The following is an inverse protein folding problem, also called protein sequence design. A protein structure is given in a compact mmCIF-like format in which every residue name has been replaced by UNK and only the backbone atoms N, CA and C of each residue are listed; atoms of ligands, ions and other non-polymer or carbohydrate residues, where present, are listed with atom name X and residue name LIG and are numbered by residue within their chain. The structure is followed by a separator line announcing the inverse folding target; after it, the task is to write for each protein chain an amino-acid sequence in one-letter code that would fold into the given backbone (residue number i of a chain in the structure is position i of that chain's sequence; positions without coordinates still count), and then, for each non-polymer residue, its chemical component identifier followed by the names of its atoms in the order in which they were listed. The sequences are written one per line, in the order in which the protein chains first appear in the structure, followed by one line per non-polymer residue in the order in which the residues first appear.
data_IF_016834880438
#
_entry.id   IF_016834880438
#
_cell.length_a   1.000
_cell.length_b   1.000
_cell.length_c   1.000
_cell.angle_alpha   90.00
_cell.angle_beta   90.00
_cell.angle_gamma   90.00
#
_symmetry.space_group_name_H-M   'P 1'
#
loop_
_entity.id
_entity.type
_entity.pdbx_description
1 polymer ?
#
# COMPACT_ATOMS: atom_id res chain seq x y z
N UNK A 1 6.96 -6.81 -8.94
CA UNK A 1 6.90 -6.97 -7.14
C UNK A 1 8.45 -7.98 -7.40
N UNK A 2 9.22 -7.84 -6.34
CA UNK A 2 10.05 -8.73 -5.88
C UNK A 2 10.29 -9.26 -4.93
N UNK A 3 10.91 -10.40 -4.12
CA UNK A 3 11.59 -11.20 -3.29
C UNK A 3 11.39 -9.77 -1.71
N UNK A 4 11.72 -9.01 -1.85
CA UNK A 4 11.96 -7.83 -0.77
C UNK A 4 10.39 -7.55 -0.42
N UNK A 5 9.42 -7.44 -1.75
CA UNK A 5 7.79 -7.39 -1.20
C UNK A 5 7.04 -8.44 -0.28
N UNK A 6 7.79 -9.60 0.00
CA UNK A 6 6.96 -10.48 0.74
C UNK A 6 7.91 -10.47 2.16
N UNK A 7 8.51 -9.55 2.67
CA UNK A 7 9.17 -9.61 3.95
C UNK A 7 8.43 -8.48 4.44
N UNK A 8 7.66 -7.04 3.64
CA UNK A 8 6.60 -6.30 4.04
C UNK A 8 5.76 -6.60 5.07
N UNK A 9 5.38 -6.03 6.47
CA UNK A 9 4.96 -6.08 7.37
C UNK A 9 3.22 -6.81 7.08
N UNK A 10 2.52 -5.94 6.20
CA UNK A 10 1.36 -6.15 5.15
C UNK A 10 1.49 -7.22 4.30
N UNK A 11 2.16 -7.57 3.18
CA UNK A 11 2.21 -8.80 2.35
C UNK A 11 2.30 -10.23 3.31
N UNK A 12 3.14 -9.60 4.61
CA UNK A 12 3.57 -11.11 5.48
C UNK A 12 2.50 -11.66 5.52
N UNK A 13 1.36 -10.96 6.08
CA UNK A 13 0.05 -11.50 6.58
C UNK A 13 -0.35 -12.65 5.40
N UNK A 14 -0.40 -12.16 4.21
CA UNK A 14 -0.61 -13.25 3.67
C UNK A 14 -0.25 -14.60 3.78
N UNK A 15 1.39 -14.93 3.67
CA UNK A 15 2.22 -15.70 3.81
C UNK A 15 1.49 -16.59 5.29
N UNK A 16 1.97 -15.46 6.64
CA UNK A 16 1.34 -16.11 8.16
C UNK A 16 0.23 -16.11 8.06
N UNK A 17 -0.97 -16.09 7.61
CA UNK A 17 -2.31 -16.56 7.11
C UNK A 17 -2.88 -18.03 6.71
N UNK A 18 -1.68 -18.09 5.45
CA UNK A 18 -1.53 -19.41 4.90
C UNK A 18 -1.23 -20.71 6.28
N UNK A 19 -0.38 -20.18 6.47
CA UNK A 19 0.47 -21.26 7.59
C UNK A 19 -0.59 -21.52 8.81
N UNK A 20 -1.08 -19.99 9.46
CA UNK A 20 -2.21 -20.70 10.19
C UNK A 20 -3.27 -21.32 9.78
N UNK A 21 -3.99 -21.19 8.87
CA UNK A 21 -4.51 -22.09 7.84
C UNK A 21 -4.34 -23.28 7.59
N UNK A 22 -3.01 -23.27 7.44
CA UNK A 22 -2.43 -25.17 7.62
C UNK A 22 -2.71 -25.38 9.09
N UNK A 23 -2.23 -24.88 9.97
CA UNK A 23 -2.50 -25.48 11.24
C UNK A 23 -3.59 -25.71 11.62
N UNK A 24 -4.84 -25.52 11.12
CA UNK A 24 -6.18 -25.63 11.33
C UNK A 24 -6.21 -26.65 9.97
N UNK A 25 -5.53 -27.42 9.56
CA UNK A 25 -5.92 -28.35 8.84
C UNK A 25 -6.16 -28.09 7.61
N UNK A 26 -6.47 -26.82 7.06
CA UNK A 26 -7.06 -26.29 6.10
C UNK A 26 -6.24 -26.51 4.93
N UNK A 27 -7.19 -26.97 3.52
CA UNK A 27 -5.99 -26.11 2.30
C UNK A 27 -6.45 -24.96 2.22
N UNK A 28 -5.78 -24.25 1.26
CA UNK A 28 -5.34 -22.66 1.41
C UNK A 28 -5.60 -22.21 -0.47
N UNK A 29 -6.22 -21.44 -0.68
CA UNK A 29 -6.63 -20.73 -2.08
C UNK A 29 -6.08 -19.10 -1.19
N UNK A 30 -5.17 -18.87 -2.31
CA UNK A 30 -4.01 -17.37 -2.48
C UNK A 30 -4.91 -16.75 -3.50
N UNK A 31 -5.90 -15.72 -3.74
CA UNK A 31 -6.40 -15.32 -4.69
C UNK A 31 -5.44 -13.61 -4.94
N UNK A 32 -4.82 -13.67 -5.93
CA UNK A 32 -4.11 -12.28 -6.11
C UNK A 32 -4.68 -11.72 -7.40
N UNK A 33 -4.69 -10.17 -7.92
CA UNK A 33 -5.78 -9.49 -8.78
C UNK A 33 -5.06 -10.52 -10.30
N UNK A 34 -5.91 -10.46 -11.35
CA UNK A 34 -5.40 -10.95 -12.61
C UNK A 34 -4.10 -10.92 -13.26
N UNK A 35 -3.40 -9.83 -12.86
CA UNK A 35 -2.36 -9.09 -13.73
C UNK A 35 -1.25 -9.86 -12.43
N UNK A 36 -0.92 -9.89 -11.57
CA UNK A 36 -0.62 -10.47 -10.35
C UNK A 36 -0.47 -12.19 -10.61
N UNK A 37 -1.65 -12.94 -10.47
CA UNK A 37 -2.20 -13.85 -10.89
C UNK A 37 -1.38 -14.82 -11.82
N UNK A 38 -0.87 -13.97 -13.11
CA UNK A 38 -0.34 -14.26 -14.39
C UNK A 38 1.13 -13.99 -14.17
N UNK A 39 1.66 -12.98 -13.35
CA UNK A 39 2.97 -12.52 -13.76
C UNK A 39 3.94 -13.56 -12.58
N UNK A 40 4.86 -14.56 -13.49
CA UNK A 40 5.74 -15.19 -13.00
C UNK A 40 6.60 -14.99 -12.04
N UNK A 41 7.12 -13.66 -11.91
CA UNK A 41 8.10 -12.91 -11.02
C UNK A 41 7.54 -12.69 -9.75
N UNK A 42 6.23 -12.61 -9.81
CA UNK A 42 5.18 -12.53 -8.08
C UNK A 42 4.94 -13.56 -7.73
N UNK A 43 4.35 -14.91 -8.47
CA UNK A 43 3.97 -15.87 -8.28
C UNK A 43 5.21 -16.73 -7.85
N UNK A 44 6.24 -16.72 -8.42
CA UNK A 44 7.83 -17.25 -8.46
C UNK A 44 7.73 -17.10 -6.85
N UNK A 45 8.08 -15.64 -6.21
CA UNK A 45 8.56 -15.04 -5.51
C UNK A 45 7.69 -15.87 -4.23
N UNK A 46 6.55 -15.79 -4.14
CA UNK A 46 5.57 -15.71 -3.62
C UNK A 46 5.66 -17.75 -3.16
N UNK A 47 5.04 -17.73 -4.12
CA UNK A 47 5.66 -19.58 -3.87
C UNK A 47 6.90 -20.11 -2.93
N UNK A 48 7.92 -19.33 -3.53
CA UNK A 48 9.32 -19.68 -2.57
C UNK A 48 9.17 -19.19 -1.02
N UNK A 49 8.57 -18.09 -0.83
CA UNK A 49 8.32 -18.20 0.55
C UNK A 49 7.14 -18.49 1.31
N UNK A 50 6.27 -18.85 0.31
CA UNK A 50 5.56 -19.78 1.50
C UNK A 50 6.31 -21.38 1.71
N UNK A 51 6.87 -21.92 0.54
CA UNK A 51 7.87 -23.20 0.74
C UNK A 51 8.96 -22.98 1.72
N UNK A 52 9.59 -21.80 1.78
CA UNK A 52 10.49 -21.60 3.09
C UNK A 52 10.11 -21.55 4.31
N UNK A 53 8.83 -21.08 4.66
CA UNK A 53 8.50 -20.72 5.67
C UNK A 53 7.34 -21.76 6.16
N UNK A 54 6.96 -22.89 5.26
CA UNK A 54 6.07 -23.81 5.45
C UNK A 54 7.46 -25.27 5.87
N UNK A 55 8.49 -25.27 4.88
CA UNK A 55 9.56 -25.80 5.24
C UNK A 55 10.04 -26.34 6.83
N UNK A 56 9.86 -24.72 7.83
CA UNK A 56 10.08 -24.69 9.49
C UNK A 56 9.47 -25.37 10.29
N UNK A 57 8.13 -26.02 9.88
CA UNK A 57 6.99 -26.61 10.11
C UNK A 57 7.25 -28.09 9.60
N UNK A 58 7.06 -27.90 8.50
CA UNK A 58 6.47 -29.62 7.95
C UNK A 58 7.30 -29.63 6.97
N UNK A 59 7.20 -30.80 6.29
CA UNK A 59 7.70 -31.16 4.87
C UNK A 59 6.94 -30.51 3.63
N UNK A 60 7.31 -29.53 2.82
CA UNK A 60 6.41 -28.58 1.75
C UNK A 60 7.57 -28.95 0.43
N UNK A 61 6.62 -28.85 -0.64
CA UNK A 61 6.83 -29.28 -1.83
C UNK A 61 6.44 -28.12 -2.75
N UNK A 62 7.10 -27.45 -4.16
CA UNK A 62 6.28 -27.13 -5.01
C UNK A 62 6.29 -27.96 -6.24
N UNK A 63 4.63 -27.99 -6.92
CA UNK A 63 4.27 -28.16 -7.86
C UNK A 63 4.32 -28.01 -8.79
N UNK A 64 5.07 -28.41 -10.36
CA UNK A 64 5.07 -27.50 -11.37
C UNK A 64 4.32 -28.08 -12.20
N UNK A 65 3.82 -27.64 -13.62
CA UNK A 65 2.52 -27.94 -14.80
C UNK A 65 4.06 -29.63 -14.92
N UNK A 66 3.45 -30.29 -15.59
CA UNK A 66 3.94 -31.31 -16.36
C UNK A 66 3.29 -31.36 -17.25
N UNK A 67 3.86 -31.32 -18.63
CA UNK A 67 3.25 -31.01 -20.12
C UNK A 67 2.91 -32.44 -20.56
N UNK A 68 3.48 -33.63 -20.01
CA UNK A 68 3.21 -34.98 -20.49
C UNK A 68 1.53 -35.92 -19.71
N UNK A 69 1.12 -34.77 -18.99
CA UNK A 69 0.36 -35.19 -17.92
C UNK A 69 -1.01 -34.55 -19.06
N UNK A 70 -2.03 -35.05 -18.80
CA UNK A 70 -3.40 -34.89 -19.95
C UNK A 70 -4.56 -34.01 -18.65
N UNK A 71 -4.74 -34.36 -17.38
CA UNK A 71 -5.33 -33.72 -16.61
C UNK A 71 -4.45 -33.03 -15.24
N UNK A 72 -4.90 -32.02 -14.34
CA UNK A 72 -4.53 -31.51 -13.13
C UNK A 72 -4.36 -32.87 -11.98
N UNK A 73 -4.91 -33.98 -12.55
CA UNK A 73 -5.41 -34.38 -10.77
C UNK A 73 -3.66 -35.63 -11.05
N UNK A 74 -3.64 -36.19 -12.55
CA UNK A 74 -2.06 -36.66 -12.93
C UNK A 74 -0.56 -36.42 -12.48
N UNK A 75 -1.30 -34.85 -13.02
CA UNK A 75 0.26 -34.05 -12.45
C UNK A 75 0.65 -34.20 -10.91
N UNK A 76 -0.66 -33.62 -10.06
CA UNK A 76 -0.49 -33.70 -8.78
C UNK A 76 0.10 -35.57 -8.66
N UNK A 77 -0.44 -36.27 -8.74
CA UNK A 77 -0.38 -37.57 -8.55
C UNK A 77 0.86 -37.99 -8.99
N UNK A 78 1.53 -37.57 -9.92
CA UNK A 78 3.32 -38.30 -10.30
C UNK A 78 4.01 -37.12 -10.06
N UNK A 79 3.58 -36.24 -8.71
CA UNK A 79 4.28 -35.10 -8.38
C UNK A 79 4.57 -35.86 -6.92
N UNK A 80 3.12 -36.47 -6.47
CA UNK A 80 2.98 -37.46 -4.98
C UNK A 80 4.25 -38.56 -4.88
N UNK A 81 3.87 -39.54 -6.10
CA UNK A 81 4.58 -40.76 -6.02
C UNK A 81 4.46 -40.87 -7.70
N UNK A 82 5.70 -41.19 -8.44
CA UNK A 82 5.97 -41.20 -9.52
C UNK A 82 5.64 -42.63 -10.02
N UNK A 83 6.30 -43.48 -9.53
CA UNK A 83 6.13 -44.93 -9.67
C UNK A 83 4.88 -45.77 -9.07
N UNK A 84 4.17 -44.88 -8.28
CA UNK A 84 2.60 -45.51 -8.20
C UNK A 84 1.65 -43.96 -8.06
N UNK A 85 1.32 -43.79 -8.77
CA UNK A 85 0.09 -42.17 -8.79
C UNK A 85 -0.98 -42.66 -8.20
N UNK A 86 -1.55 -41.70 -7.40
CA UNK A 86 -2.97 -41.92 -6.93
C UNK A 86 -3.90 -41.53 -8.07
N UNK A 87 -4.51 -42.66 -8.64
CA UNK A 87 -5.61 -42.88 -9.20
C UNK A 87 -6.59 -41.48 -9.08
N UNK A 88 -7.40 -41.53 -7.68
CA UNK A 88 -8.41 -40.45 -7.65
C UNK A 88 -7.67 -39.51 -6.58
N UNK A 89 -9.18 -38.59 -6.10
CA UNK A 89 -8.11 -36.86 -4.84
C UNK A 89 -8.16 -38.11 -3.74
N UNK A 90 -9.02 -38.77 -2.94
CA UNK A 90 -8.81 -39.52 -1.76
C UNK A 90 -7.90 -40.11 -1.85
N UNK A 91 -7.47 -41.18 -2.69
CA UNK A 91 -6.23 -41.37 -2.90
C UNK A 91 -5.38 -40.75 -2.78
N UNK A 92 -4.92 -39.63 -3.78
CA UNK A 92 -4.04 -38.59 -3.28
C UNK A 92 -4.34 -38.31 -2.47
N UNK A 93 -5.11 -37.62 -1.55
CA UNK A 93 -5.20 -37.14 0.19
C UNK A 93 -4.71 -37.98 1.01
N UNK A 94 -5.20 -38.99 0.62
CA UNK A 94 -4.28 -40.36 2.04
C UNK A 94 -3.06 -41.22 1.55
N UNK A 95 -2.30 -40.43 0.71
CA UNK A 95 -1.01 -41.09 0.01
C UNK A 95 -0.33 -40.92 1.26
N UNK A 96 0.50 -42.16 1.51
CA UNK A 96 1.64 -41.87 1.92
C UNK A 96 3.07 -41.36 1.95
N UNK A 97 3.33 -41.08 0.76
CA UNK A 97 4.21 -39.95 0.14
C UNK A 97 3.73 -38.65 0.50
N UNK A 98 2.57 -38.73 0.63
CA UNK A 98 1.87 -36.98 0.43
C UNK A 98 1.77 -36.42 2.13
N UNK A 99 1.90 -37.76 2.92
CA UNK A 99 1.37 -37.54 4.17
C UNK A 99 1.80 -36.42 5.18
N UNK A 100 1.52 -35.32 5.87
CA UNK A 100 1.91 -34.64 6.32
C UNK A 100 2.72 -33.31 5.23
N UNK A 101 2.75 -33.41 4.71
CA UNK A 101 3.22 -32.85 3.74
C UNK A 101 2.47 -31.73 3.05
N UNK A 102 3.17 -30.00 2.99
CA UNK A 102 2.69 -29.20 1.98
C UNK A 102 3.11 -29.02 0.75
N UNK A 103 1.44 -29.11 -0.24
CA UNK A 103 2.47 -28.77 -1.81
C UNK A 103 1.65 -27.47 -1.65
N UNK A 104 2.16 -26.79 -2.74
CA UNK A 104 2.50 -25.45 -3.53
C UNK A 104 2.26 -25.88 -4.88
N UNK A 105 1.42 -24.83 -5.45
CA UNK A 105 1.32 -24.69 -6.97
C UNK A 105 0.56 -23.59 -7.09
N UNK A 106 1.22 -22.90 -8.35
CA UNK A 106 0.54 -21.92 -9.08
C UNK A 106 -0.07 -22.18 -10.08
N UNK A 107 -1.67 -21.50 -9.85
CA UNK A 107 -2.52 -22.19 -11.56
C UNK A 107 -2.25 -21.52 -12.46
N UNK A 108 -1.22 -20.21 -12.87
CA UNK A 108 -0.83 -20.04 -13.88
C UNK A 108 0.24 -20.67 -14.63
N UNK A 109 1.00 -21.68 -13.86
CA UNK A 109 2.18 -22.24 -14.71
C UNK A 109 1.08 -23.13 -15.75
N UNK A 110 0.21 -24.24 -15.16
CA UNK A 110 -0.58 -25.13 -15.78
C UNK A 110 -0.89 -24.45 -17.34
N UNK A 111 -0.92 -26.01 -17.80
CA UNK A 111 -1.63 -25.74 -19.71
C UNK A 111 -3.55 -25.01 -19.10
N UNK A 112 -3.36 -24.16 -19.94
CA UNK A 112 -5.19 -23.93 -20.62
C UNK A 112 -5.84 -25.28 -20.00
N UNK A 113 -5.68 -25.89 -20.67
CA UNK A 113 -6.64 -27.46 -20.02
C UNK A 113 -6.49 -27.91 -18.44
N UNK A 114 -5.42 -27.94 -17.72
CA UNK A 114 -5.52 -27.97 -16.50
C UNK A 114 -5.69 -27.67 -15.54
N UNK A 115 -5.30 -25.42 -16.12
CA UNK A 115 -5.71 -24.49 -15.26
C UNK A 115 -7.70 -24.46 -15.25
N UNK A 116 -8.56 -24.92 -16.34
CA UNK A 116 -9.88 -25.06 -16.52
C UNK A 116 -10.50 -26.07 -15.52
N UNK A 117 -9.27 -27.20 -15.41
CA UNK A 117 -10.04 -28.47 -14.06
C UNK A 117 -9.80 -27.64 -12.78
N UNK A 118 -8.98 -26.59 -12.63
CA UNK A 118 -8.71 -26.23 -10.74
C UNK A 118 -10.04 -26.18 -10.39
N UNK A 119 -11.15 -25.39 -10.47
CA UNK A 119 -12.46 -25.15 -10.16
C UNK A 119 -13.11 -26.08 -9.37
N UNK A 120 -13.04 -27.66 -10.32
CA UNK A 120 -13.66 -28.86 -10.11
C UNK A 120 -12.88 -29.42 -8.96
N UNK A 121 -11.32 -29.45 -9.68
CA UNK A 121 -10.65 -30.45 -8.64
C UNK A 121 -10.25 -29.84 -7.03
N UNK A 122 -10.49 -28.29 -6.81
CA UNK A 122 -10.72 -27.93 -5.88
C UNK A 122 -11.81 -28.32 -5.12
N UNK A 123 -12.89 -27.88 -5.43
CA UNK A 123 -14.23 -28.68 -5.01
C UNK A 123 -14.37 -29.46 -4.20
N UNK A 124 -13.79 -30.56 -5.57
CA UNK A 124 -13.66 -32.42 -4.76
C UNK A 124 -12.90 -32.51 -3.81
N UNK A 125 -11.43 -31.52 -3.85
CA UNK A 125 -10.48 -31.61 -2.87
C UNK A 125 -11.25 -31.03 -1.50
N UNK A 126 -11.82 -30.54 -1.48
CA UNK A 126 -13.00 -30.03 -0.18
C UNK A 126 -13.75 -30.86 0.37
N UNK A 127 -14.57 -31.61 -0.20
CA UNK A 127 -15.23 -32.66 -0.28
C UNK A 127 -14.79 -33.79 0.40
N UNK A 128 -13.69 -34.16 -0.22
CA UNK A 128 -12.98 -35.18 0.01
C UNK A 128 -12.37 -35.25 1.23
N UNK A 129 -12.24 -34.22 1.42
CA UNK A 129 -11.17 -33.94 2.64
C UNK A 129 -11.83 -33.98 4.50
N UNK A 130 -13.09 -33.96 4.37
CA UNK A 130 -14.14 -34.58 5.24
C UNK A 130 -13.17 -36.21 5.38
N UNK A 131 -13.51 -37.08 4.86
CA UNK A 131 -13.23 -38.49 4.98
C UNK A 131 -11.96 -38.70 5.13
N UNK A 132 -10.74 -37.91 5.62
CA UNK A 132 -9.37 -38.25 6.06
C UNK A 132 -9.00 -37.31 7.11
N UNK A 133 -8.58 -37.98 7.97
CA UNK A 133 -7.72 -36.92 9.05
C UNK A 133 -6.62 -36.07 8.65
N UNK A 134 -6.83 -34.77 9.67
CA UNK A 134 -6.18 -33.70 9.14
C UNK A 134 -4.46 -34.08 9.62
N UNK A 135 -4.48 -35.01 10.38
CA UNK A 135 -2.82 -35.33 10.56
C UNK A 135 -2.22 -36.18 10.24
N UNK A 136 -2.88 -36.76 9.18
CA UNK A 136 -2.43 -37.94 7.91
C UNK A 136 -2.84 -37.82 6.60
N UNK A 137 -2.63 -36.40 6.14
CA UNK A 137 -3.31 -36.34 5.00
C UNK A 137 -2.44 -35.16 4.40
N UNK A 138 -2.16 -34.88 3.17
CA UNK A 138 -1.43 -33.90 2.37
C UNK A 138 -2.32 -32.79 2.69
N UNK A 139 -1.52 -31.44 2.66
CA UNK A 139 -2.13 -30.18 2.33
C UNK A 139 -1.74 -29.00 1.16
N UNK A 140 -2.66 -28.93 0.47
CA UNK A 140 -2.56 -28.23 -0.65
C UNK A 140 -2.70 -26.38 -0.68
N UNK A 141 -1.58 -26.00 -0.49
CA UNK A 141 -2.07 -24.06 -1.41
C UNK A 141 -1.80 -23.92 -2.43
N UNK A 142 -2.91 -23.18 -2.84
CA UNK A 142 -3.10 -22.60 -4.64
C UNK A 142 -2.29 -21.55 -4.45
N UNK A 143 -1.65 -20.84 -5.10
CA UNK A 143 -1.32 -19.36 -5.62
C UNK A 143 -2.42 -19.48 -7.04
N UNK A 144 -3.46 -18.54 -7.25
CA UNK A 144 -4.29 -18.63 -8.19
C UNK A 144 -5.06 -17.12 -8.53
N UNK A 145 -5.69 -17.07 -9.47
CA UNK A 145 -6.71 -15.74 -9.66
C UNK A 145 -8.61 -16.40 -9.16
N UNK A 146 -9.22 -15.11 -9.35
CA UNK A 146 -10.45 -15.32 -8.99
C UNK A 146 -11.37 -16.29 -9.82
N UNK A 147 -10.87 -16.73 -10.99
CA UNK A 147 -11.20 -17.21 -12.23
C UNK A 147 -11.48 -19.34 -11.96
N UNK A 148 -10.07 -19.24 -10.64
CA UNK A 148 -9.47 -20.60 -10.84
C UNK A 148 -10.02 -21.34 -9.50
N UNK A 149 -11.10 -20.42 -9.00
CA UNK A 149 -11.69 -20.91 -7.56
C UNK A 149 -12.57 -21.48 -7.87
N UNK A 150 -13.14 -22.85 -6.99
CA UNK A 150 -14.53 -23.47 -6.67
C UNK A 150 -15.81 -22.55 -6.30
N UNK A 151 -16.80 -22.70 -6.97
CA UNK A 151 -17.86 -22.08 -6.80
C UNK A 151 -19.10 -22.96 -5.29
N UNK A 152 -19.12 -22.50 -4.31
CA UNK A 152 -19.93 -23.64 -3.52
C UNK A 152 -21.30 -22.91 -3.13
N UNK A 153 -21.89 -23.95 -2.53
CA UNK A 153 -23.43 -23.38 -2.44
C UNK A 153 -23.47 -22.33 -1.21
N UNK A 154 -24.53 -21.08 -2.45
CA UNK A 154 -24.45 -19.71 -1.83
C UNK A 154 -23.56 -19.29 -2.13
N UNK A 155 -23.15 -18.81 -3.20
CA UNK A 155 -21.62 -18.20 -3.62
C UNK A 155 -20.65 -17.90 -2.51
N UNK A 156 -20.07 -18.90 -1.43
CA UNK A 156 -19.02 -18.39 -1.36
C UNK A 156 -17.54 -19.23 -1.61
N UNK A 157 -16.70 -18.81 -1.28
CA UNK A 157 -15.31 -19.13 -2.19
C UNK A 157 -14.39 -19.54 -0.96
N UNK A 158 -14.86 -19.98 -0.02
CA UNK A 158 -14.35 -20.92 1.15
C UNK A 158 -15.28 -21.48 1.54
N UNK A 159 -14.71 -23.09 2.06
CA UNK A 159 -15.78 -23.91 3.21
C UNK A 159 -14.52 -24.36 4.61
N UNK A 160 -15.40 -25.32 5.31
CA UNK A 160 -14.80 -25.95 6.00
C UNK A 160 -13.28 -26.62 5.94
N UNK A 161 -12.90 -26.83 4.53
CA UNK A 161 -11.42 -27.91 4.99
C UNK A 161 -10.96 -26.60 3.70
N UNK A 162 -11.04 -25.79 3.04
CA UNK A 162 -11.02 -24.95 1.94
C UNK A 162 -10.98 -23.41 2.66
N UNK A 163 -9.90 -22.71 3.06
CA UNK A 163 -9.76 -21.28 3.17
C UNK A 163 -9.15 -20.88 1.87
N UNK A 164 -9.80 -19.54 1.81
CA UNK A 164 -9.72 -18.59 0.58
C UNK A 164 -8.97 -17.13 1.17
N UNK A 165 -7.60 -16.94 0.66
CA UNK A 165 -6.91 -15.36 1.49
C UNK A 165 -6.85 -14.57 0.34
N UNK A 166 -7.46 -13.29 0.72
CA UNK A 166 -7.32 -12.42 -0.51
C UNK A 166 -6.50 -11.55 -0.33
N UNK A 167 -5.48 -11.34 -1.73
CA UNK A 167 -4.46 -9.77 -1.54
C UNK A 167 -5.52 -8.89 -1.79
N UNK A 168 -6.06 -8.28 -1.01
CA UNK A 168 -7.20 -7.51 -0.63
C UNK A 168 -6.65 -6.92 0.70
N UNK A 169 -6.78 -5.30 0.66
CA UNK A 169 -6.41 -4.78 2.39
C UNK A 169 -4.98 -4.60 2.73
N UNK A 170 -4.17 -5.61 2.03
CA UNK A 170 -2.58 -6.16 3.05
C UNK A 170 -1.83 -4.97 2.66
N UNK A 171 -1.86 -3.98 1.59
CA UNK A 171 -0.36 -2.81 2.05
C UNK A 171 -1.38 -1.90 2.82
N UNK A 172 -0.66 -1.44 3.82
CA UNK A 172 -0.83 -0.07 4.57
C UNK A 172 0.49 0.45 4.21
N UNK A 173 0.21 1.73 4.64
CA UNK A 173 1.06 2.91 4.23
C UNK A 173 2.39 2.63 4.47
N UNK A 174 3.06 2.23 5.83
CA UNK A 174 4.25 2.15 6.19
C UNK A 174 4.85 0.68 5.49
N UNK A 175 4.02 0.08 5.04
CA UNK A 175 4.61 -0.92 3.45
C UNK A 175 4.75 -0.39 2.48
N UNK A 176 4.68 0.57 2.02
CA UNK A 176 4.78 1.51 0.92
C UNK A 176 5.96 2.48 1.32
N UNK A 177 5.95 2.75 2.65
CA UNK A 177 7.15 3.82 2.58
C UNK A 177 8.51 2.86 3.03
N UNK A 178 8.35 1.80 3.74
CA UNK A 178 9.50 0.87 3.58
C UNK A 178 9.98 0.54 2.58
N UNK A 179 9.26 0.32 1.56
CA UNK A 179 9.14 -0.19 -0.15
C UNK A 179 10.17 0.86 -0.55
N UNK A 180 9.79 2.20 -0.51
CA UNK A 180 10.50 2.95 -1.47
C UNK A 180 11.82 3.79 -0.36
N UNK A 181 12.36 2.98 0.41
CA UNK A 181 13.24 3.49 1.36
C UNK A 181 14.29 2.84 1.17
N UNK A 182 14.16 1.33 0.34
CA UNK A 182 14.94 0.63 -0.20
C UNK A 182 15.49 1.04 -1.93
N UNK A 183 14.74 1.71 -2.66
CA UNK A 183 14.95 2.15 -3.50
C UNK A 183 15.96 3.44 -3.98
N UNK A 184 17.02 3.06 -4.55
CA UNK A 184 17.82 4.27 -5.11
C UNK A 184 17.21 4.95 -6.14
N UNK A 185 17.39 5.83 -5.57
CA UNK A 185 16.33 7.29 -6.20
C UNK A 185 17.13 8.79 -6.34
N UNK A 186 16.81 9.51 -7.06
CA UNK A 186 16.87 10.89 -7.18
C UNK A 186 17.66 11.69 -5.61
N UNK A 187 18.52 12.21 -5.39
CA UNK A 187 19.44 12.84 -4.50
C UNK A 187 18.53 14.18 -4.03
N UNK A 188 17.82 14.23 -3.28
CA UNK A 188 17.10 15.41 -2.65
C UNK A 188 18.34 16.10 -1.66
N UNK A 189 19.21 17.00 -1.47
CA UNK A 189 19.81 17.21 -1.27
C UNK A 189 19.24 17.56 0.59
N UNK A 190 18.12 18.54 0.34
CA UNK A 190 17.17 19.25 1.29
C UNK A 190 16.46 18.21 2.17
N UNK A 191 16.48 17.49 3.42
CA UNK A 191 15.85 16.72 4.37
C UNK A 191 14.24 17.17 4.27
N UNK A 192 14.02 18.24 3.98
CA UNK A 192 12.34 18.73 4.24
C UNK A 192 11.70 18.31 2.80
N UNK A 193 12.44 18.59 1.59
CA UNK A 193 12.12 17.96 0.53
C UNK A 193 12.11 17.16 0.10
N UNK A 194 13.04 15.92 0.56
CA UNK A 194 12.82 14.69 0.43
C UNK A 194 12.13 13.84 1.22
N UNK A 195 11.81 14.68 2.22
CA UNK A 195 10.43 13.98 3.32
C UNK A 195 9.60 14.24 3.31
N UNK A 196 8.93 15.73 2.14
CA UNK A 196 7.56 15.77 1.21
C UNK A 196 7.56 14.80 0.11
N UNK A 197 8.81 14.27 -1.12
CA UNK A 197 8.74 13.18 -1.96
C UNK A 197 8.21 12.02 -1.53
N UNK A 198 9.16 11.65 -0.44
CA UNK A 198 8.81 10.36 -0.10
C UNK A 198 7.14 10.28 0.28
N UNK A 199 6.52 11.48 0.82
CA UNK A 199 5.51 11.50 1.77
C UNK A 199 4.11 11.65 0.59
N UNK A 200 4.58 12.13 -0.83
CA UNK A 200 4.47 12.29 -2.03
C UNK A 200 3.32 10.83 -2.64
N UNK A 201 4.57 10.18 -3.01
CA UNK A 201 4.88 9.23 -3.30
C UNK A 201 3.93 8.26 -2.30
N UNK A 202 4.16 7.78 -1.34
CA UNK A 202 3.23 7.01 -0.68
C UNK A 202 1.79 7.37 -0.53
N UNK A 203 1.30 8.41 -0.29
CA UNK A 203 -0.19 8.92 -0.61
C UNK A 203 -0.99 8.99 -1.91
N UNK A 204 0.14 8.83 -2.95
CA UNK A 204 -0.14 9.35 -4.57
C UNK A 204 0.20 7.50 -4.98
N UNK A 205 0.99 6.61 -4.95
CA UNK A 205 0.87 5.29 -5.34
C UNK A 205 0.12 4.45 -4.02
N UNK A 206 -0.09 4.89 -3.12
CA UNK A 206 -0.50 3.70 -1.70
C UNK A 206 -0.21 2.70 -1.64
N UNK A 207 -1.35 1.39 -2.02
CA UNK A 207 -1.38 0.46 -2.02
C UNK A 207 -0.46 -0.97 -3.09
N UNK A 208 -0.62 0.46 -4.35
CA UNK A 208 0.45 -0.16 -5.66
C UNK A 208 1.99 0.21 -5.25
N UNK A 209 2.42 -0.39 -4.98
CA UNK A 209 4.20 -1.37 -4.94
C UNK A 209 4.82 -0.31 -6.12
N UNK A 210 4.32 -1.06 -7.66
CA UNK A 210 4.90 -0.72 -8.72
C UNK A 210 5.14 0.77 -8.81
N UNK A 211 3.53 1.39 -8.56
CA UNK A 211 3.79 2.84 -8.92
C UNK A 211 4.88 3.20 -7.81
N UNK A 212 5.00 3.09 -6.69
CA UNK A 212 5.72 3.60 -5.57
C UNK A 212 7.10 3.30 -6.39
N UNK A 213 7.57 2.19 -6.57
CA UNK A 213 9.10 2.79 -6.91
C UNK A 213 9.43 2.81 -8.16
N UNK A 214 8.23 2.99 -9.32
CA UNK A 214 8.67 3.30 -10.15
C UNK A 214 8.37 5.44 -9.59
N UNK A 215 7.59 5.80 -9.29
CA UNK A 215 7.72 6.99 -8.69
C UNK A 215 9.15 7.38 -7.78
N UNK A 216 9.23 6.64 -6.83
CA UNK A 216 11.04 6.35 -6.32
C UNK A 216 11.78 6.75 -7.05
N UNK A 217 12.05 5.84 -7.98
CA UNK A 217 13.25 5.93 -9.09
C UNK A 217 13.50 7.27 -10.20
N UNK A 218 12.31 7.70 -10.81
CA UNK A 218 11.94 8.44 -11.90
C UNK A 218 11.36 10.11 -11.17
N UNK A 219 10.43 10.03 -10.00
CA UNK A 219 10.03 11.47 -9.97
C UNK A 219 10.40 12.38 -10.01
N UNK A 220 11.13 13.57 -9.89
CA UNK A 220 11.80 14.95 -9.42
C UNK A 220 11.15 15.23 -7.70
N UNK A 221 9.92 15.19 -7.42
CA UNK A 221 9.56 15.16 -6.83
C UNK A 221 8.61 16.90 -6.80
N UNK A 222 8.23 17.61 -7.94
CA UNK A 222 7.69 18.52 -8.43
C UNK A 222 6.56 18.35 -8.67
N UNK A 223 5.18 19.08 -7.78
CA UNK A 223 3.78 18.41 -8.50
C UNK A 223 3.55 18.68 -9.71
N UNK A 224 4.02 19.45 -10.29
CA UNK A 224 3.86 19.50 -11.55
C UNK A 224 4.10 18.41 -13.20
N UNK A 225 5.02 17.84 -12.75
CA UNK A 225 5.26 16.79 -13.75
C UNK A 225 4.96 15.05 -13.06
N UNK A 226 4.40 15.34 -12.03
CA UNK A 226 4.06 13.54 -11.68
C UNK A 226 2.54 13.53 -12.23
N UNK A 227 2.18 13.89 -13.04
CA UNK A 227 0.54 13.56 -13.98
C UNK A 227 1.68 12.88 -15.00
N UNK A 228 2.55 13.01 -15.26
CA UNK A 228 3.39 12.26 -16.54
C UNK A 228 3.94 10.47 -16.10
N UNK A 229 3.70 10.76 -15.04
CA UNK A 229 4.27 9.29 -14.46
C UNK A 229 3.04 8.20 -14.31
N UNK A 230 1.71 8.77 -14.56
CA UNK A 230 0.46 8.33 -14.10
C UNK A 230 0.17 7.75 -15.26
N UNK A 231 -0.63 6.57 -15.63
CA UNK A 231 -1.10 6.06 -16.26
C UNK A 231 -2.28 6.65 -16.67
N UNK A 232 -2.75 6.45 -18.02
CA UNK A 232 -4.16 7.37 -18.55
C UNK A 232 -5.11 5.63 -18.30
N UNK A 233 -5.43 5.90 -17.26
CA UNK A 233 -6.66 4.93 -16.59
C UNK A 233 -8.03 5.51 -16.72
N UNK A 234 -9.44 5.19 -17.31
CA UNK A 234 -10.15 5.30 -17.26
C UNK A 234 -10.62 5.11 -16.10
N UNK A 235 -10.67 5.26 -15.47
CA UNK A 235 -11.01 4.85 -13.50
C UNK A 235 -12.62 5.43 -13.62
N UNK A 236 -13.81 4.74 -13.47
CA UNK A 236 -14.93 5.77 -13.06
C UNK A 236 -14.54 5.94 -11.87
N UNK A 237 -13.81 6.78 -11.28
CA UNK A 237 -13.41 7.61 -10.19
C UNK A 237 -14.00 8.21 -9.68
N UNK A 238 -15.19 8.63 -9.59
CA UNK A 238 -16.32 9.36 -9.47
C UNK A 238 -17.65 8.51 -8.61
N UNK A 239 -17.71 7.42 -8.94
CA UNK A 239 -18.71 6.13 -8.58
C UNK A 239 -18.00 5.49 -7.61
N UNK A 240 -16.90 4.73 -7.26
CA UNK A 240 -16.24 4.29 -6.44
C UNK A 240 -15.99 5.25 -5.27
N UNK A 241 -16.89 6.17 -5.06
CA UNK A 241 -16.75 7.01 -3.67
C UNK A 241 -15.99 6.47 -2.23
N UNK A 242 -14.98 7.23 -1.67
CA UNK A 242 -14.47 6.47 -0.41
C UNK A 242 -15.63 6.14 0.80
N UNK A 243 -16.26 4.93 0.23
CA UNK A 243 -17.46 4.69 1.15
C UNK A 243 -16.79 4.01 2.49
N UNK A 244 -17.42 4.96 3.33
CA UNK A 244 -17.13 4.91 4.96
C UNK A 244 -17.15 3.39 5.68
N UNK A 245 -17.40 2.28 4.59
CA UNK A 245 -17.86 1.43 5.29
C UNK A 245 -15.96 0.72 4.85
N UNK A 246 -15.80 -0.42 6.20
CA UNK A 246 -14.53 -1.10 6.07
C UNK A 246 -14.23 -1.72 4.96
N UNK A 247 -13.75 -2.35 4.24
CA UNK A 247 -13.37 -2.97 2.92
C UNK A 247 -13.27 -4.36 2.96
N UNK A 248 -13.30 -4.93 4.59
CA UNK A 248 -13.41 -6.17 4.38
C UNK A 248 -12.22 -7.31 4.16
N UNK A 249 -12.43 -8.75 4.28
CA UNK A 249 -11.39 -9.39 4.29
C UNK A 249 -11.60 -9.97 2.24
N UNK A 250 -12.44 -9.68 1.74
CA UNK A 250 -12.41 -9.59 0.11
C UNK A 250 -12.94 -8.81 -0.52
N UNK A 251 -12.72 -8.04 -1.92
CA UNK A 251 -13.42 -7.34 -2.50
C UNK A 251 -14.62 -7.91 -2.71
N UNK A 252 -15.48 -6.53 -2.44
CA UNK A 252 -17.09 -6.38 -2.51
C UNK A 252 -17.74 -6.81 -4.30
N UNK A 253 -18.46 -8.05 -4.56
CA UNK A 253 -18.62 -8.58 -5.84
C UNK A 253 -18.54 -7.51 -7.09
N UNK A 254 -19.44 -6.27 -6.64
CA UNK A 254 -19.11 -4.82 -7.72
C UNK A 254 -17.37 -4.55 -7.78
N UNK A 255 -16.82 -4.88 -7.24
CA UNK A 255 -15.25 -4.26 -7.20
C UNK A 255 -14.74 -5.31 -7.89
N UNK A 256 -14.81 -6.62 -7.77
CA UNK A 256 -13.70 -8.03 -8.52
C UNK A 256 -13.01 -7.31 -10.07
N UNK A 257 -13.81 -6.69 -10.86
CA UNK A 257 -13.39 -6.86 -12.01
C UNK A 257 -12.33 -5.84 -12.31
N UNK A 258 -12.58 -4.41 -11.30
CA UNK A 258 -11.39 -3.37 -11.07
C UNK A 258 -10.68 -3.58 -10.58
N UNK A 259 -10.65 -3.93 -9.56
CA UNK A 259 -9.37 -5.42 -8.30
C UNK A 259 -8.56 -6.31 -9.39
N UNK A 260 -9.36 -6.89 -10.10
CA UNK A 260 -8.41 -7.95 -11.34
C UNK A 260 -7.98 -7.15 -11.83
N UNK A 261 -8.16 -6.16 -12.48
CA UNK A 261 -7.30 -4.61 -13.44
C UNK A 261 -6.51 -4.13 -13.02
N UNK A 262 -6.30 -4.14 -11.49
CA UNK A 262 -5.43 -3.96 -10.40
C UNK A 262 -5.51 -2.05 -10.59
N UNK A 263 -6.74 -1.39 -10.98
CA UNK A 263 -7.76 -0.12 -10.62
C UNK A 263 -7.92 0.06 -9.09
N UNK A 264 -8.25 -0.82 -8.07
CA UNK A 264 -9.06 -0.69 -6.59
C UNK A 264 -8.30 -1.64 -6.21
N UNK A 265 -7.91 -1.27 -4.58
CA UNK A 265 -7.32 -2.65 -3.41
C UNK A 265 -7.74 -1.56 -2.13
N UNK A 266 -7.79 -2.38 -1.14
CA UNK A 266 -8.14 -1.71 0.34
C UNK A 266 -7.14 -1.06 1.00
N UNK A 267 -6.86 0.43 1.10
CA UNK A 267 -6.03 0.70 1.88
C UNK A 267 -6.13 1.34 3.28
N UNK A 268 -5.77 1.09 5.02
CA UNK A 268 -6.06 1.25 5.81
C UNK A 268 -7.81 1.35 5.97
N UNK A 269 -8.21 -0.22 5.84
CA UNK A 269 -9.51 -0.50 5.79
C UNK A 269 -10.30 0.11 5.05
N UNK A 270 -9.98 1.31 3.98
CA UNK A 270 -11.14 2.28 3.08
C UNK A 270 -10.29 1.34 1.90
N UNK A 271 -11.93 1.55 0.74
CA UNK A 271 -11.11 1.51 -0.53
C UNK A 271 -10.46 2.41 -1.25
N UNK A 272 -9.75 2.13 -1.80
CA UNK A 272 -9.06 3.46 -2.64
C UNK A 272 -8.75 2.73 -3.95
N UNK A 273 -9.12 3.75 -4.90
CA UNK A 273 -8.88 3.33 -6.46
C UNK A 273 -7.23 4.06 -6.68
N UNK A 274 -6.88 3.52 -8.09
CA UNK A 274 -5.43 3.97 -8.12
C UNK A 274 -5.31 5.57 -8.75
N UNK A 275 -4.60 6.22 -8.24
CA UNK A 275 -4.57 7.76 -8.57
C UNK A 275 -4.78 8.08 -10.06
N UNK A 276 -5.77 9.01 -9.97
CA UNK A 276 -5.99 9.63 -11.45
C UNK A 276 -5.35 11.13 -11.19
N UNK A 277 -5.23 12.00 -12.44
CA UNK A 277 -4.88 13.41 -12.64
C UNK A 277 -6.05 14.09 -12.15
N UNK A 278 -7.21 14.14 -12.22
CA UNK A 278 -7.75 15.13 -11.34
C UNK A 278 -7.78 14.70 -9.66
N UNK A 279 -7.75 13.41 -9.40
CA UNK A 279 -7.50 13.74 -7.63
C UNK A 279 -6.10 14.20 -7.12
N UNK A 280 -5.17 14.20 -8.27
CA UNK A 280 -3.93 14.13 -7.71
C UNK A 280 -3.49 15.27 -7.26
N UNK A 281 -4.28 16.41 -7.11
CA UNK A 281 -4.08 17.61 -6.13
C UNK A 281 -4.28 17.42 -5.22
N UNK A 282 -5.43 16.72 -4.42
CA UNK A 282 -5.79 16.70 -3.41
C UNK A 282 -4.79 15.57 -2.85
N UNK A 283 -4.17 14.62 -3.70
CA UNK A 283 -3.53 13.34 -2.77
C UNK A 283 -1.72 14.37 -2.72
N UNK A 284 -1.41 14.95 -3.85
CA UNK A 284 0.05 16.22 -3.35
C UNK A 284 -0.58 17.12 -1.79
N UNK A 285 -1.27 17.35 -1.92
CA UNK A 285 -2.23 18.17 -1.21
C UNK A 285 -2.14 17.86 0.91
N UNK A 286 -2.68 16.66 0.48
CA UNK A 286 -2.62 15.51 1.90
C UNK A 286 -1.32 15.38 2.34
N UNK A 287 -0.59 14.88 1.44
CA UNK A 287 0.74 14.41 1.23
C UNK A 287 1.70 15.87 2.44
N UNK A 288 1.87 17.17 1.39
CA UNK A 288 2.77 17.66 1.70
C UNK A 288 1.47 18.61 2.68
N UNK A 289 0.14 18.59 3.08
CA UNK A 289 0.01 19.09 4.71
C UNK A 289 0.47 18.29 5.81
N UNK A 290 0.42 17.02 6.07
CA UNK A 290 1.20 16.36 7.20
C UNK A 290 2.61 16.33 7.27
N UNK A 291 3.18 17.41 6.18
CA UNK A 291 4.87 17.59 6.62
C UNK A 291 5.22 19.15 6.82
N UNK A 292 4.33 20.01 5.66
CA UNK A 292 4.52 21.50 6.05
C UNK A 292 3.93 21.91 6.85
N UNK A 293 2.37 21.81 6.79
CA UNK A 293 1.97 22.21 8.54
C UNK A 293 2.36 22.12 9.49
N UNK A 294 2.91 21.43 10.14
CA UNK A 294 3.91 20.68 11.63
C UNK A 294 4.80 21.58 11.50
N UNK A 295 5.61 21.40 10.22
CA UNK A 295 6.73 22.53 10.37
C UNK A 295 6.82 23.95 10.30
N UNK A 296 5.52 24.33 9.18
CA UNK A 296 5.37 26.36 9.56
C UNK A 296 5.07 26.53 10.86
N UNK A 297 4.42 25.93 11.62
CA UNK A 297 4.05 25.64 13.23
C UNK A 297 5.60 26.01 13.76
N UNK A 298 6.61 25.25 13.66
CA UNK A 298 7.69 24.99 14.26
C UNK A 298 8.22 26.30 13.65
N UNK A 299 8.34 26.87 12.41
CA UNK A 299 8.51 27.69 12.25
C UNK A 299 8.56 29.43 12.66
N UNK A 300 7.18 29.52 12.62
CA UNK A 300 6.15 30.24 13.28
C UNK A 300 6.58 30.79 15.23
N UNK A 301 6.52 29.73 15.66
CA UNK A 301 7.26 29.60 16.34
C UNK A 301 9.28 30.44 16.88
N UNK A 302 9.56 30.29 16.11
CA UNK A 302 11.16 30.75 15.93
C UNK A 302 10.60 32.16 15.41
N UNK A 303 9.86 32.29 14.33
CA UNK A 303 9.83 34.10 13.72
C UNK A 303 9.27 34.45 14.75
N UNK A 304 8.56 34.16 15.81
CA UNK A 304 7.84 34.81 16.63
C UNK A 304 8.50 35.05 17.99
N UNK A 305 9.82 34.23 18.39
CA UNK A 305 11.05 34.47 19.20
C UNK A 305 11.44 35.55 18.77
N UNK A 306 12.03 35.58 17.48
CA UNK A 306 12.70 36.72 17.06
C UNK A 306 12.57 37.80 16.64
N UNK A 307 11.17 38.11 16.19
CA UNK A 307 9.84 39.16 16.48
C UNK A 307 10.64 40.35 17.96
N UNK A 308 10.16 39.25 18.65
CA UNK A 308 10.03 39.53 20.51
C UNK A 308 11.57 40.15 20.87
N UNK A 309 12.60 39.13 19.78
CA UNK A 309 13.49 39.81 20.66
C UNK A 309 14.14 41.23 19.62
N UNK A 310 14.43 41.40 18.76
CA UNK A 310 13.82 42.83 17.63
C UNK A 310 12.80 44.19 18.52
N UNK A 311 11.84 43.69 19.05
CA UNK A 311 10.64 44.91 19.42
C UNK A 311 10.50 45.08 20.84
N UNK A 312 11.44 43.81 21.96
CA UNK A 312 11.41 43.46 22.68
C UNK A 312 9.96 43.49 23.35
N UNK A 313 9.65 42.01 24.11
CA UNK A 313 8.18 41.51 24.61
C UNK A 313 7.14 42.68 25.13
N UNK A 314 7.30 43.96 25.56
CA UNK A 314 6.78 44.66 26.11
C UNK A 314 6.03 45.50 25.09
N UNK A 315 7.08 46.05 23.88
CA UNK A 315 6.54 46.52 22.60
C UNK A 315 6.14 45.28 21.74
N UNK A 316 5.93 44.13 22.09
CA UNK A 316 5.74 43.35 21.52
C UNK A 316 3.85 42.81 21.29
N UNK A 317 3.72 42.56 22.89
CA UNK A 317 2.88 42.93 23.36
C UNK A 317 1.68 43.92 23.57
N UNK A 318 2.68 45.45 23.34
CA UNK A 318 1.76 46.63 22.75
C UNK A 318 1.18 46.22 21.61
N UNK A 319 1.60 46.01 20.56
CA UNK A 319 1.45 45.16 19.29
C UNK A 319 0.04 44.64 19.35
N UNK A 320 0.07 43.62 20.08
CA UNK A 320 -0.59 42.65 20.09
C UNK A 320 -2.16 43.41 20.29
N UNK A 321 -1.73 44.36 21.47
CA UNK A 321 -3.18 45.30 21.94
C UNK A 321 -3.66 46.15 20.78
N UNK A 322 -2.68 46.86 20.03
CA UNK A 322 -3.19 48.03 19.22
C UNK A 322 -3.52 47.84 18.16
N UNK A 323 -3.12 46.46 17.39
CA UNK A 323 -3.13 46.25 15.89
C UNK A 323 -4.47 45.87 15.56
N UNK A 324 -5.24 44.69 16.79
CA UNK A 324 -5.69 44.25 16.35
C UNK A 324 -7.56 44.53 17.48
N UNK A 325 -8.35 43.80 16.21
CA UNK A 325 -9.70 44.02 17.31
C UNK A 325 -10.72 42.24 16.77
N UNK A 326 -10.80 41.85 17.95
CA UNK A 326 -10.78 42.19 19.68
C UNK A 326 -9.22 42.59 19.93
N UNK A 327 -8.55 42.77 20.61
CA UNK A 327 -7.14 42.63 21.03
C UNK A 327 -6.66 41.09 21.27
N UNK A 328 -5.66 40.71 21.22
CA UNK A 328 -4.91 39.41 21.47
C UNK A 328 -3.94 39.88 22.53
N UNK A 329 -4.76 38.40 23.79
CA UNK A 329 -4.22 38.61 25.03
C UNK A 329 -3.00 37.27 25.28
N UNK A 330 -2.94 36.18 24.54
CA UNK A 330 -2.17 35.05 24.55
C UNK A 330 -1.22 35.38 23.80
N UNK A 331 0.18 36.13 24.41
CA UNK A 331 0.86 35.99 23.20
C UNK A 331 2.01 34.61 22.87
N UNK A 332 1.32 33.58 23.47
CA UNK A 332 1.19 32.24 22.89
C UNK A 332 1.22 31.66 21.90
N UNK A 333 -0.34 31.91 21.46
CA UNK A 333 -1.21 31.55 20.62
C UNK A 333 -1.18 32.45 19.49
N UNK A 334 0.15 33.26 18.62
CA UNK A 334 -0.38 34.34 17.91
C UNK A 334 -0.05 33.48 16.62
N UNK A 335 -1.16 33.44 16.02
CA UNK A 335 -1.16 33.17 14.66
C UNK A 335 -0.33 33.59 13.78
N UNK A 336 0.03 32.91 12.52
CA UNK A 336 1.06 33.38 11.43
C UNK A 336 0.64 34.49 10.90
N UNK A 337 -0.51 34.64 10.66
CA UNK A 337 -1.49 35.70 9.82
C UNK A 337 -1.39 37.12 10.51
N UNK A 338 -1.33 36.64 11.72
CA UNK A 338 -0.89 38.10 12.63
C UNK A 338 0.61 38.39 13.17
N UNK A 339 1.29 37.20 13.20
CA UNK A 339 2.61 37.26 13.56
C UNK A 339 2.73 38.59 12.32
N UNK A 340 2.80 38.29 10.87
CA UNK A 340 2.91 38.96 9.78
C UNK A 340 2.52 39.82 9.85
N UNK A 341 1.53 40.62 10.46
CA UNK A 341 0.74 42.02 10.75
C UNK A 341 1.90 42.55 11.10
N UNK A 342 1.86 42.29 12.59
CA UNK A 342 3.20 43.13 13.49
C UNK A 342 4.37 43.30 13.08
N UNK A 343 4.66 42.29 12.33
CA UNK A 343 6.35 42.27 11.57
C UNK A 343 6.09 43.47 10.67
N UNK A 344 5.54 43.25 9.38
CA UNK A 344 5.14 44.41 8.62
C UNK A 344 4.81 45.87 9.14
N UNK A 345 4.34 45.98 10.36
CA UNK A 345 3.57 47.01 10.86
C UNK A 345 4.50 47.86 11.58
N UNK A 346 5.59 46.82 12.03
CA UNK A 346 6.78 47.52 13.13
C UNK A 346 8.11 47.18 13.17
N UNK A 347 8.21 46.32 11.83
CA UNK A 347 9.71 46.12 11.91
C UNK A 347 9.76 46.04 10.12
N UNK A 348 8.73 45.81 9.22
CA UNK A 348 8.71 45.84 8.04
C UNK A 348 9.94 46.70 6.88
N UNK A 349 10.45 47.68 7.77
CA UNK A 349 11.06 48.76 6.76
C UNK A 349 12.47 48.19 7.46
N UNK A 350 12.89 48.07 8.22
CA UNK A 350 13.99 47.68 8.92
C UNK A 350 14.36 46.29 9.14
N UNK A 351 13.58 44.98 8.73
CA UNK A 351 13.60 44.09 8.94
C UNK A 351 13.44 43.17 7.61
N UNK A 352 13.69 43.32 6.40
CA UNK A 352 12.97 43.06 5.06
C UNK A 352 13.01 41.45 4.98
N UNK A 353 13.82 41.09 5.75
CA UNK A 353 14.29 39.79 5.53
C UNK A 353 12.74 38.87 6.38
N UNK A 354 12.62 39.41 7.44
CA UNK A 354 12.03 38.81 8.36
C UNK A 354 10.44 38.85 8.26
N UNK A 355 9.81 39.86 7.68
CA UNK A 355 9.07 40.34 6.76
C UNK A 355 8.66 39.54 5.72
N UNK A 356 9.75 39.27 4.55
CA UNK A 356 9.44 37.83 3.40
C UNK A 356 9.58 36.67 4.39
N UNK A 357 10.28 35.61 4.77
CA UNK A 357 10.01 35.15 5.91
C UNK A 357 8.32 34.93 6.50
N UNK A 358 7.69 36.00 6.87
CA UNK A 358 6.28 36.20 7.87
C UNK A 358 5.74 35.51 6.38
N UNK A 359 6.17 36.88 5.52
CA UNK A 359 4.93 36.67 4.45
C UNK A 359 4.80 35.17 3.59
N UNK A 360 6.12 34.56 3.61
CA UNK A 360 6.22 32.98 2.89
C UNK A 360 5.20 31.69 3.77
N UNK A 361 5.68 31.73 4.55
CA UNK A 361 5.14 30.81 6.08
C UNK A 361 3.70 31.10 6.19
N UNK A 362 2.90 32.55 6.14
CA UNK A 362 1.50 33.08 5.73
C UNK A 362 0.77 32.08 4.55
N UNK A 363 1.40 32.75 3.69
CA UNK A 363 1.28 32.44 2.30
C UNK A 363 0.66 30.56 2.24
N UNK A 364 2.15 30.01 2.40
CA UNK A 364 2.16 28.48 2.35
C UNK A 364 0.78 28.11 3.31
N UNK A 365 0.60 28.52 4.29
CA UNK A 365 -0.34 28.38 5.57
C UNK A 365 -1.63 27.84 4.74
N UNK A 366 -1.98 29.70 4.09
CA UNK A 366 -3.25 29.96 3.59
C UNK A 366 -3.19 28.90 2.40
N UNK A 367 -2.60 28.75 1.25
CA UNK A 367 -3.02 27.89 0.25
C UNK A 367 -2.87 26.56 0.82
N UNK A 368 -2.33 25.52 1.89
CA UNK A 368 -2.60 24.25 2.56
C UNK A 368 -3.85 24.48 3.40
N UNK A 369 -4.47 25.45 3.74
CA UNK A 369 -6.23 25.65 4.03
C UNK A 369 -7.03 25.65 2.76
N UNK A 370 -6.08 25.91 1.99
CA UNK A 370 -7.06 26.06 0.64
C UNK A 370 -7.07 24.74 -0.56
N UNK A 371 -6.39 23.86 -0.09
CA UNK A 371 -5.90 22.40 -0.76
C UNK A 371 -5.27 22.79 -2.10
N UNK A 372 -4.26 23.62 -2.03
CA UNK A 372 -3.13 24.15 -2.94
C UNK A 372 -2.05 23.59 -2.58
N UNK A 373 -1.74 22.79 -3.31
CA UNK A 373 0.06 22.07 -3.23
C UNK A 373 0.50 23.36 -3.70
N UNK A 374 1.88 23.19 -2.81
CA UNK A 374 2.81 24.13 -3.41
C UNK A 374 3.98 23.29 -4.43
N UNK A 375 4.55 24.22 -5.23
CA UNK A 375 5.49 23.48 -6.49
C UNK A 375 7.04 23.56 -5.62
N UNK A 376 7.90 22.54 -6.34
CA UNK A 376 9.28 22.44 -5.47
C UNK A 376 9.72 24.24 -5.36
N UNK A 377 9.72 25.10 -6.59
CA UNK A 377 10.46 25.77 -6.63
C UNK A 377 9.33 26.82 -4.87
N UNK A 378 8.17 26.93 -4.80
CA UNK A 378 7.76 27.51 -3.58
C UNK A 378 8.24 26.75 -2.54
N UNK A 379 8.11 25.71 -2.15
CA UNK A 379 8.69 24.75 -1.32
C UNK A 379 10.35 25.40 -1.22
N UNK A 380 11.20 25.62 -2.15
CA UNK A 380 12.40 25.55 -2.04
C UNK A 380 12.44 26.84 -1.29
N UNK A 381 12.09 28.31 -2.16
CA UNK A 381 11.82 29.13 -1.50
C UNK A 381 11.88 29.76 -0.25
N UNK A 382 10.37 29.32 0.62
CA UNK A 382 9.69 28.89 1.93
C UNK A 382 11.13 28.39 2.69
N UNK A 383 11.90 27.23 2.21
CA UNK A 383 13.17 26.78 3.06
C UNK A 383 13.98 27.66 3.08
N UNK A 384 14.52 28.86 1.81
CA UNK A 384 15.60 29.47 2.23
C UNK A 384 15.26 30.18 2.91
N UNK A 385 14.24 31.00 2.92
CA UNK A 385 13.49 32.45 3.57
C UNK A 385 14.04 31.88 5.19
N UNK A 386 13.77 30.85 5.79
CA UNK A 386 13.51 30.33 6.99
C UNK A 386 14.50 29.72 7.80
N UNK A 387 16.11 29.75 6.78
CA UNK A 387 17.01 29.39 7.26
C UNK A 387 17.74 30.91 7.16
N UNK A 388 17.48 31.71 6.74
CA UNK A 388 18.50 33.49 7.01
C UNK A 388 17.94 33.72 8.25
N UNK A 389 16.64 33.09 9.20
CA UNK A 389 16.37 33.84 10.44
C UNK A 389 17.17 32.99 11.79
N UNK A 390 18.10 32.21 11.13
CA UNK A 390 18.98 31.07 11.90
C UNK A 390 20.25 32.13 11.85
#
# INVERSE_FOLDING_TARGET
MDEHTWSLPGPRTLITGTLDELKRGRHVCLVLPAGMAADPSVTDSLSVAIVEEASRITTARRIFADLECDSLLEVFAHTVDPDDPPATVPDLLAHYQGDGTVFVTVAAEHTDRQRDEFPKFLQRLEQDTHNVASDSRLSLVVICGRGDLPTFRGGESSDVSLATLWWWNRIARWDTAAHICHLDGPRISDRFLADIRSETIVEVARWDLALAGQLAQDWSGDPADLSEHLAEADIPGDQLGETREGCGLRPAEGLLEPWDAGLIDGWHDTYSAAPTPQRLRRLVWAAQARIVLPWIEQRREVLQQNTIDKLTRKRFNDALQTLFTPPLNDAGLVEIGHLYRIIDARLGRTEPALRSTAWRLRDARNRSAHLQPLSLGELTELIAACRDVY
#
